data_IF_470122023763
#
_entry.id   IF_470122023763
#
_cell.length_a   1.000
_cell.length_b   1.000
_cell.length_c   1.000
_cell.angle_alpha   90.00
_cell.angle_beta   90.00
_cell.angle_gamma   90.00
#
_symmetry.space_group_name_H-M   'P 1'
#
loop_
_entity.id
_entity.type
_entity.pdbx_description
1 polymer ?
#
# COMPACT_ATOMS: atom_id res chain seq x y z
N UNK A 1 27.28 -28.60 -43.36
CA UNK A 1 25.96 -28.85 -43.96
C UNK A 1 25.20 -27.29 -43.85
N UNK A 2 24.56 -26.54 -44.52
CA UNK A 2 23.92 -25.59 -44.69
C UNK A 2 22.54 -25.54 -44.07
N UNK A 3 22.49 -24.41 -43.47
CA UNK A 3 20.78 -23.08 -43.93
C UNK A 3 20.67 -22.29 -42.89
N UNK A 4 21.13 -20.83 -43.07
CA UNK A 4 20.81 -19.71 -43.08
C UNK A 4 19.38 -19.93 -43.58
N UNK A 5 18.74 -18.63 -42.70
CA UNK A 5 17.20 -18.35 -43.06
C UNK A 5 18.04 -16.72 -41.94
N UNK A 6 17.63 -15.43 -42.27
CA UNK A 6 17.33 -14.73 -43.03
C UNK A 6 15.49 -14.16 -43.59
N UNK A 7 15.41 -13.09 -43.28
CA UNK A 7 14.24 -12.02 -43.77
C UNK A 7 13.23 -11.70 -42.76
N UNK A 8 12.22 -11.08 -41.99
CA UNK A 8 11.59 -10.23 -42.60
C UNK A 8 12.16 -8.48 -42.14
N UNK A 9 12.46 -7.65 -43.17
CA UNK A 9 12.22 -6.30 -42.61
C UNK A 9 10.89 -5.72 -42.75
N UNK A 10 10.64 -4.65 -42.73
CA UNK A 10 9.29 -3.55 -43.06
C UNK A 10 7.84 -3.41 -42.90
N UNK A 11 7.84 -1.97 -41.94
CA UNK A 11 6.31 -1.95 -41.61
C UNK A 11 6.85 -0.74 -40.83
N UNK A 12 7.25 0.36 -41.90
CA UNK A 12 7.18 1.93 -41.61
C UNK A 12 5.38 2.33 -41.38
N UNK A 13 4.93 3.21 -40.48
CA UNK A 13 3.64 3.49 -40.66
C UNK A 13 4.15 5.00 -40.54
N UNK A 14 4.92 5.97 -41.21
CA UNK A 14 4.33 7.53 -41.05
C UNK A 14 3.01 8.24 -41.08
N UNK A 15 2.52 8.23 -40.12
CA UNK A 15 1.64 9.11 -39.75
C UNK A 15 1.79 10.73 -39.36
N UNK A 16 1.81 11.49 -40.51
CA UNK A 16 2.09 12.75 -40.76
C UNK A 16 0.67 13.68 -40.56
N UNK A 17 0.93 14.84 -40.20
CA UNK A 17 -0.55 15.93 -40.42
C UNK A 17 -1.22 15.88 -39.06
N UNK A 18 -1.45 17.00 -38.65
CA UNK A 18 -1.86 18.31 -38.69
C UNK A 18 -1.96 19.17 -37.39
N UNK A 19 -1.25 20.33 -37.40
CA UNK A 19 -1.49 21.24 -35.52
C UNK A 19 -2.63 22.29 -36.41
N UNK A 20 -2.72 22.37 -35.57
CA UNK A 20 -4.10 23.12 -36.16
C UNK A 20 -3.72 23.95 -34.66
N UNK A 21 -3.18 25.44 -34.47
CA UNK A 21 -2.93 26.35 -33.75
C UNK A 21 -4.20 26.95 -33.88
N UNK A 22 -5.46 26.81 -32.99
CA UNK A 22 -6.63 27.83 -32.79
C UNK A 22 -6.31 28.48 -31.45
N UNK A 23 -5.26 29.90 -31.80
CA UNK A 23 -5.10 30.53 -30.04
C UNK A 23 -6.72 30.97 -30.13
N UNK A 24 -7.30 30.43 -28.99
CA UNK A 24 -8.81 30.91 -28.51
C UNK A 24 -8.17 32.45 -27.12
N UNK A 25 -9.07 33.06 -27.12
CA UNK A 25 -8.27 34.09 -26.52
C UNK A 25 -8.42 33.91 -25.35
N UNK A 26 -7.49 34.35 -24.01
CA UNK A 26 -7.15 34.16 -22.85
C UNK A 26 -8.49 34.85 -22.10
N UNK A 27 -9.56 33.75 -21.98
CA UNK A 27 -10.30 34.18 -20.67
C UNK A 27 -9.36 34.06 -19.15
N UNK A 28 -8.96 35.45 -18.62
CA UNK A 28 -8.31 35.32 -17.63
C UNK A 28 -9.40 34.91 -16.09
N UNK A 29 -9.10 33.03 -15.81
CA UNK A 29 -9.59 33.12 -15.05
C UNK A 29 -9.18 33.69 -13.70
N UNK A 30 -10.67 33.07 -12.76
CA UNK A 30 -10.81 34.68 -11.47
C UNK A 30 -9.70 33.85 -10.49
N UNK A 31 -8.51 34.77 -10.09
CA UNK A 31 -7.51 34.42 -9.10
C UNK A 31 -8.01 33.37 -7.90
N UNK A 32 -7.34 32.02 -8.27
CA UNK A 32 -7.76 31.12 -7.22
C UNK A 32 -7.51 31.27 -5.50
N UNK A 33 -9.01 31.42 -4.84
CA UNK A 33 -8.58 31.21 -3.45
C UNK A 33 -7.62 30.37 -3.01
N UNK A 34 -6.76 30.97 -2.01
CA UNK A 34 -5.54 30.15 -1.71
C UNK A 34 -6.30 29.62 -0.64
N UNK A 35 -7.15 28.93 -0.27
CA UNK A 35 -7.35 27.91 0.46
C UNK A 35 -6.26 27.44 1.33
N UNK A 36 -6.19 28.31 2.76
CA UNK A 36 -5.18 27.59 3.19
C UNK A 36 -5.86 26.49 3.82
N UNK A 37 -4.82 25.26 3.01
CA UNK A 37 -5.03 23.87 3.62
C UNK A 37 -4.64 24.01 5.31
N UNK A 38 -5.87 23.82 5.94
CA UNK A 38 -5.56 23.88 7.43
C UNK A 38 -4.41 22.75 8.07
N UNK A 39 -2.93 22.96 8.12
CA UNK A 39 -1.89 21.76 8.19
C UNK A 39 -2.15 21.53 9.68
N UNK A 40 -2.85 20.43 10.05
CA UNK A 40 -2.13 19.76 11.36
C UNK A 40 -0.64 19.40 11.80
N UNK A 41 -0.27 20.05 13.13
CA UNK A 41 1.03 19.71 13.46
C UNK A 41 1.52 18.30 14.11
N UNK A 42 0.42 17.42 13.96
CA UNK A 42 0.75 16.07 14.65
C UNK A 42 -0.80 15.20 14.36
N UNK A 43 -0.14 13.78 14.33
CA UNK A 43 -1.44 12.63 13.82
C UNK A 43 -1.07 12.14 14.84
N UNK A 44 -2.33 11.23 16.05
CA UNK A 44 -2.18 9.52 16.32
C UNK A 44 -2.03 8.56 14.90
N UNK A 45 -1.56 7.75 15.16
CA UNK A 45 -1.45 6.72 14.69
C UNK A 45 -1.51 5.44 15.15
N UNK A 46 -3.21 4.60 14.99
CA UNK A 46 -3.10 3.31 15.25
C UNK A 46 -1.70 2.56 14.58
N UNK A 47 -0.73 1.93 14.92
CA UNK A 47 0.53 0.66 13.88
C UNK A 47 -0.45 -0.52 14.60
N UNK A 48 -0.59 -1.44 13.92
CA UNK A 48 -1.02 -2.58 13.88
C UNK A 48 0.32 -3.58 13.17
N UNK A 49 0.99 -4.92 14.19
CA UNK A 49 1.64 -5.97 13.59
C UNK A 49 0.80 -6.80 13.08
N UNK A 50 0.83 -7.44 11.86
CA UNK A 50 -0.29 -9.09 11.68
C UNK A 50 0.31 -9.87 11.61
N UNK A 51 0.29 -10.78 11.71
CA UNK A 51 0.89 -11.96 11.22
C UNK A 51 -0.10 -13.24 10.39
N UNK A 52 0.77 -13.29 9.23
CA UNK A 52 -0.51 -14.20 8.07
C UNK A 52 0.58 -15.46 8.25
N UNK A 53 -0.33 -16.43 8.07
CA UNK A 53 -0.16 -17.94 7.76
C UNK A 53 -0.95 -18.47 6.79
N UNK A 54 -0.24 -19.58 6.29
CA UNK A 54 -0.97 -20.63 5.61
C UNK A 54 -1.32 -20.31 3.78
N UNK A 55 -0.73 -20.15 3.01
CA UNK A 55 -0.63 -19.35 1.87
C UNK A 55 -2.05 -20.45 1.18
N UNK A 56 -3.31 -19.83 0.61
CA UNK A 56 -3.79 -20.50 0.10
C UNK A 56 -3.41 -20.27 -1.56
N UNK A 57 -3.23 -21.66 -1.99
CA UNK A 57 -2.89 -21.83 -3.52
C UNK A 57 -4.05 -20.88 -3.79
N UNK A 58 -4.26 -20.10 -5.28
CA UNK A 58 -5.35 -19.47 -5.73
C UNK A 58 -5.25 -20.43 -6.78
N UNK A 59 -5.75 -21.58 -6.61
CA UNK A 59 -6.25 -22.59 -7.85
C UNK A 59 -7.00 -21.75 -8.99
N UNK A 60 -5.46 -21.95 -9.76
CA UNK A 60 -6.43 -20.73 -11.07
C UNK A 60 -7.60 -22.21 -11.45
N UNK A 61 -8.65 -21.15 -11.18
CA UNK A 61 -10.00 -22.01 -11.47
C UNK A 61 -10.36 -21.90 -13.21
N UNK A 62 -9.83 -23.23 -13.45
CA UNK A 62 -10.34 -23.63 -14.63
C UNK A 62 -11.79 -23.60 -14.31
N UNK A 63 -12.49 -23.49 -15.78
CA UNK A 63 -14.21 -23.53 -15.97
C UNK A 63 -14.79 -24.07 -15.42
N UNK A 64 -14.50 -25.68 -15.23
CA UNK A 64 -15.12 -26.70 -14.73
C UNK A 64 -15.36 -26.65 -13.33
N UNK A 65 -14.22 -26.26 -12.20
CA UNK A 65 -14.05 -26.01 -10.89
C UNK A 65 -15.19 -24.88 -10.03
N UNK A 66 -16.07 -24.47 -11.02
CA UNK A 66 -17.05 -23.74 -10.34
C UNK A 66 -18.12 -23.82 -9.50
N UNK A 67 -18.28 -25.67 -9.79
CA UNK A 67 -19.43 -26.30 -9.26
C UNK A 67 -18.92 -26.71 -7.86
N UNK A 68 -19.15 -25.99 -6.89
CA UNK A 68 -19.10 -27.12 -5.76
C UNK A 68 -17.57 -26.12 -4.35
N UNK A 69 -16.57 -25.36 -5.12
CA UNK A 69 -15.28 -24.96 -3.80
C UNK A 69 -15.98 -24.09 -3.13
N UNK A 70 -16.48 -24.73 -1.57
CA UNK A 70 -16.44 -24.14 -0.31
C UNK A 70 -15.39 -23.63 -0.44
N UNK A 71 -14.70 -22.26 -0.24
CA UNK A 71 -14.04 -21.74 0.37
C UNK A 71 -13.75 -22.14 2.05
N UNK A 72 -13.04 -22.26 2.30
CA UNK A 72 -12.39 -23.06 3.71
C UNK A 72 -12.72 -21.35 4.47
N UNK A 73 -13.05 -21.15 5.70
CA UNK A 73 -13.24 -20.18 6.38
C UNK A 73 -11.44 -19.73 6.66
N UNK A 74 -11.90 -18.29 6.22
CA UNK A 74 -10.33 -17.49 6.70
C UNK A 74 -10.58 -17.62 8.27
N UNK A 75 -9.38 -17.94 8.95
CA UNK A 75 -9.44 -17.14 10.39
C UNK A 75 -8.95 -15.95 10.91
N UNK A 76 -9.40 -15.24 11.53
CA UNK A 76 -9.74 -13.62 11.81
C UNK A 76 -9.56 -13.10 13.06
N UNK A 77 -8.58 -13.22 13.94
CA UNK A 77 -8.35 -12.23 14.90
C UNK A 77 -9.76 -11.41 15.47
N UNK A 78 -10.45 -11.18 16.11
CA UNK A 78 -11.57 -10.48 16.74
C UNK A 78 -11.07 -8.72 16.14
N UNK A 79 -9.56 -8.24 16.60
CA UNK A 79 -9.48 -7.25 17.34
C UNK A 79 -8.61 -6.18 15.43
N UNK A 80 -8.98 -7.41 14.14
CA UNK A 80 -8.83 -7.20 12.89
C UNK A 80 -10.32 -7.44 12.51
N UNK A 81 -11.70 -7.10 12.74
CA UNK A 81 -12.28 -7.17 12.14
C UNK A 81 -12.95 -6.06 11.07
N UNK A 82 -12.01 -4.83 11.50
CA UNK A 82 -12.67 -4.05 10.69
C UNK A 82 -11.43 -3.73 9.06
N UNK A 83 -10.37 -4.87 9.28
CA UNK A 83 -9.91 -5.21 8.28
C UNK A 83 -9.82 -6.24 7.38
N UNK A 84 -11.14 -6.94 7.56
CA UNK A 84 -11.59 -8.62 7.00
C UNK A 84 -11.66 -7.98 5.42
N UNK A 85 -12.40 -6.93 5.11
CA UNK A 85 -12.03 -6.99 3.47
C UNK A 85 -10.90 -6.83 2.78
N UNK A 86 -9.97 -6.45 3.21
CA UNK A 86 -8.96 -5.86 3.21
C UNK A 86 -7.64 -7.55 3.53
N UNK A 87 -7.78 -7.55 4.41
CA UNK A 87 -7.22 -9.26 4.46
C UNK A 87 -7.58 -10.44 3.92
N UNK A 88 -9.11 -10.35 3.67
CA UNK A 88 -10.02 -11.30 2.61
C UNK A 88 -9.22 -11.57 1.66
N UNK A 89 -8.62 -10.22 1.05
CA UNK A 89 -7.90 -10.10 -0.47
C UNK A 89 -6.48 -11.01 -0.57
N UNK A 90 -5.96 -10.85 0.60
CA UNK A 90 -4.56 -11.51 0.67
C UNK A 90 -4.58 -13.16 0.59
N UNK A 91 -3.76 -14.17 0.13
CA UNK A 91 -3.52 -15.37 0.14
C UNK A 91 -2.94 -15.58 1.41
N UNK A 92 -3.75 -15.33 2.17
CA UNK A 92 -3.36 -16.39 3.48
C UNK A 92 -4.62 -16.76 3.96
N UNK A 93 -4.45 -17.87 5.13
CA UNK A 93 -5.62 -18.68 5.56
C UNK A 93 -5.74 -17.95 7.32
N UNK A 94 -4.80 -17.67 7.80
CA UNK A 94 -4.94 -16.99 9.10
C UNK A 94 -4.50 -15.50 9.18
N UNK A 95 -5.24 -14.93 10.13
CA UNK A 95 -4.31 -13.90 10.39
C UNK A 95 -4.33 -12.96 12.01
N UNK A 96 -3.35 -13.21 12.34
CA UNK A 96 -3.44 -12.94 14.06
C UNK A 96 -2.83 -11.71 14.22
N UNK A 97 -3.15 -10.94 14.99
CA UNK A 97 -2.41 -9.42 15.53
C UNK A 97 -1.75 -9.96 16.55
N UNK A 98 -0.35 -9.43 16.50
CA UNK A 98 1.35 -9.78 17.12
C UNK A 98 0.91 -8.19 18.03
N UNK A 99 0.67 -7.09 17.53
CA UNK A 99 0.96 -6.08 18.26
C UNK A 99 -0.12 -4.45 18.19
N UNK A 100 -0.21 -4.13 19.10
CA UNK A 100 -1.32 -2.94 18.46
C UNK A 100 -0.79 -1.90 19.04
N UNK A 101 0.05 -0.93 18.58
CA UNK A 101 0.27 0.44 19.75
C UNK A 101 -0.27 1.97 19.18
N UNK A 102 -0.91 2.76 19.37
CA UNK A 102 -0.97 4.43 19.17
C UNK A 102 0.32 5.25 19.35
N UNK A 103 1.00 6.18 18.43
CA UNK A 103 2.07 6.65 18.29
C UNK A 103 1.40 7.82 17.73
N UNK A 104 1.46 9.08 18.19
CA UNK A 104 1.67 10.32 18.42
C UNK A 104 2.69 11.00 17.35
N UNK A 105 2.55 11.58 16.16
CA UNK A 105 3.61 11.83 15.24
C UNK A 105 3.62 13.08 14.70
N UNK A 106 4.46 13.72 15.36
CA UNK A 106 4.91 15.21 14.95
C UNK A 106 5.51 15.58 13.43
N UNK A 107 4.69 16.58 12.70
CA UNK A 107 5.34 17.01 11.31
C UNK A 107 6.36 16.90 11.56
N UNK A 108 7.35 15.93 10.33
CA UNK A 108 8.95 16.19 10.11
C UNK A 108 9.50 15.75 10.83
N UNK A 109 9.17 15.20 12.10
CA UNK A 109 9.96 14.46 13.51
C UNK A 109 9.88 12.74 13.27
N UNK A 110 10.84 12.52 13.21
CA UNK A 110 11.05 10.57 12.85
C UNK A 110 10.42 10.08 14.23
N UNK A 111 9.57 9.14 14.65
CA UNK A 111 9.36 8.01 15.53
C UNK A 111 9.95 6.99 15.42
N UNK A 112 10.35 5.85 16.16
CA UNK A 112 10.95 4.68 16.57
C UNK A 112 9.81 3.83 17.07
N UNK A 113 9.45 3.21 16.61
CA UNK A 113 8.30 2.01 17.38
C UNK A 113 9.10 0.75 17.08
N UNK A 114 8.85 -0.01 18.72
CA UNK A 114 9.58 -1.11 19.13
C UNK A 114 8.40 -2.30 18.52
N UNK A 115 8.61 -3.00 17.89
CA UNK A 115 7.26 -3.74 17.32
C UNK A 115 8.04 -5.60 18.29
N UNK A 116 7.05 -6.18 18.26
CA UNK A 116 7.10 -7.58 18.87
C UNK A 116 8.20 -8.31 18.07
N UNK A 117 9.19 -8.95 18.97
CA UNK A 117 10.20 -9.85 18.09
C UNK A 117 11.12 -9.42 17.49
N UNK A 118 11.42 -7.95 18.13
CA UNK A 118 12.55 -7.18 18.02
C UNK A 118 12.84 -6.60 16.86
N UNK A 119 11.70 -6.36 16.03
CA UNK A 119 11.78 -5.62 14.42
C UNK A 119 11.85 -4.00 15.60
N UNK A 120 11.71 -3.48 14.40
CA UNK A 120 11.83 -1.70 14.26
C UNK A 120 11.69 -1.06 13.46
N UNK A 121 10.08 -0.10 13.49
CA UNK A 121 9.57 0.68 12.61
C UNK A 121 9.90 2.36 12.66
N UNK A 122 10.80 2.70 11.74
CA UNK A 122 10.81 3.76 12.01
C UNK A 122 9.74 4.91 11.13
N UNK A 123 9.20 5.78 11.19
CA UNK A 123 8.22 6.25 10.69
C UNK A 123 8.61 8.01 11.06
N UNK A 124 7.93 8.87 9.89
CA UNK A 124 8.20 10.16 10.17
C UNK A 124 7.05 10.79 8.74
N UNK A 125 6.15 11.83 9.39
CA UNK A 125 4.86 12.12 9.02
C UNK A 125 5.67 13.19 8.02
N UNK A 126 5.59 13.20 7.16
CA UNK A 126 6.03 14.18 5.83
C UNK A 126 5.22 15.31 5.96
N UNK A 127 3.84 15.19 5.71
CA UNK A 127 2.40 16.15 5.95
C UNK A 127 1.57 15.83 6.44
N UNK A 128 0.39 16.35 6.40
CA UNK A 128 -0.91 15.90 6.65
C UNK A 128 -1.65 17.16 6.91
N UNK A 129 -2.63 17.29 5.98
CA UNK A 129 -3.97 17.96 5.75
C UNK A 129 -5.20 17.03 5.74
N UNK A 130 -6.50 17.77 5.84
CA UNK A 130 -7.80 17.43 6.23
C UNK A 130 -8.11 16.02 5.35
N UNK A 131 -7.29 15.86 4.07
CA UNK A 131 -7.92 14.53 3.41
C UNK A 131 -6.88 13.59 3.10
N UNK A 132 -5.41 13.74 3.33
CA UNK A 132 -4.83 13.25 3.08
C UNK A 132 -3.02 13.02 3.58
N UNK A 133 -2.75 12.21 3.98
CA UNK A 133 -1.14 12.04 4.47
C UNK A 133 -0.68 11.26 4.19
N UNK A 134 1.05 12.17 4.49
CA UNK A 134 2.02 11.64 3.61
C UNK A 134 3.04 11.42 4.45
N UNK A 135 3.37 9.79 5.00
CA UNK A 135 4.41 9.58 5.84
C UNK A 135 5.48 8.75 5.15
N UNK A 136 6.92 8.94 5.53
CA UNK A 136 7.96 8.11 5.42
C UNK A 136 8.01 6.49 6.44
N UNK A 137 8.28 5.75 5.79
CA UNK A 137 8.30 4.41 6.72
C UNK A 137 9.48 3.30 6.29
N UNK A 138 10.33 3.42 7.23
CA UNK A 138 11.39 2.63 6.98
C UNK A 138 11.37 1.35 8.13
N UNK A 139 10.82 0.25 7.90
CA UNK A 139 10.73 -1.17 9.16
C UNK A 139 12.07 -2.36 9.07
N UNK A 140 12.72 -2.09 9.84
CA UNK A 140 13.90 -2.90 10.12
C UNK A 140 13.60 -4.40 10.83
N UNK A 141 14.38 -5.44 10.21
CA UNK A 141 14.47 -6.96 11.13
C UNK A 141 14.72 -6.55 12.40
N UNK A 142 15.09 -7.54 13.05
CA UNK A 142 15.44 -7.84 14.85
C UNK A 142 17.41 -7.76 14.05
N UNK A 143 17.85 -7.86 13.06
CA UNK A 143 19.04 -7.57 12.60
C UNK A 143 19.62 -6.45 12.53
N UNK A 144 18.17 -5.28 12.35
CA UNK A 144 18.55 -4.29 11.50
C UNK A 144 18.45 -3.61 9.71
N UNK A 145 18.39 -5.21 9.44
CA UNK A 145 18.24 -5.25 7.89
C UNK A 145 17.07 -4.34 7.88
N UNK A 146 16.84 -3.67 6.63
CA UNK A 146 15.83 -2.89 6.03
C UNK A 146 15.19 -4.09 4.98
N UNK A 147 13.35 -4.39 5.84
CA UNK A 147 12.69 -4.96 5.18
C UNK A 147 11.94 -4.27 4.12
N UNK A 148 11.27 -2.87 4.61
CA UNK A 148 10.59 -1.63 3.56
C UNK A 148 10.91 -0.37 3.90
N UNK A 149 11.35 0.14 3.22
CA UNK A 149 11.55 1.87 2.95
C UNK A 149 10.94 2.53 1.91
N UNK A 150 10.14 3.15 2.03
CA UNK A 150 8.86 3.44 1.13
C UNK A 150 8.18 4.84 1.62
N UNK A 151 7.81 5.46 0.92
CA UNK A 151 6.97 6.33 1.26
C UNK A 151 5.39 6.50 0.45
N UNK A 152 4.45 6.74 1.59
CA UNK A 152 3.27 5.91 1.60
C UNK A 152 2.36 7.35 1.62
N UNK A 153 1.56 7.68 0.77
CA UNK A 153 0.59 8.71 1.09
C UNK A 153 -1.32 7.72 0.88
N UNK A 154 -2.17 8.37 2.26
CA UNK A 154 -3.45 7.36 2.07
C UNK A 154 -4.20 8.86 2.33
N UNK A 155 -5.41 8.58 1.76
CA UNK A 155 -6.47 9.20 3.06
C UNK A 155 -6.62 9.63 4.41
N UNK A 156 -6.99 10.15 5.17
CA UNK A 156 -7.30 10.51 6.75
C UNK A 156 -9.05 9.20 6.64
N UNK A 157 -8.77 8.93 8.00
CA UNK A 157 -9.70 7.87 7.71
C UNK A 157 -9.48 6.52 7.36
N UNK A 158 -8.97 6.18 6.66
CA UNK A 158 -8.58 4.91 5.89
C UNK A 158 -7.50 4.48 6.38
N UNK A 159 -7.36 2.74 6.73
CA UNK A 159 -6.66 2.04 6.93
C UNK A 159 -5.78 1.68 5.67
N UNK A 160 -4.29 1.87 6.05
CA UNK A 160 -3.43 1.22 5.11
C UNK A 160 -2.89 0.29 5.37
N UNK A 161 -2.67 -0.72 4.75
CA UNK A 161 -2.09 -2.20 4.78
C UNK A 161 -1.18 -2.50 3.99
N UNK A 162 0.30 -2.77 3.94
CA UNK A 162 1.52 -2.57 3.94
C UNK A 162 1.97 -4.39 4.25
N UNK A 163 3.24 -4.97 3.66
CA UNK A 163 3.65 -6.39 4.27
C UNK A 163 4.98 -6.36 3.60
N UNK A 164 5.64 -7.38 4.06
CA UNK A 164 7.12 -7.95 3.20
C UNK A 164 7.07 -8.80 3.23
N UNK A 165 8.03 -9.03 2.45
CA UNK A 165 8.09 -10.77 1.82
C UNK A 165 7.41 -12.36 2.98
N UNK A 166 6.75 -12.84 1.97
CA UNK A 166 6.44 -14.19 2.58
C UNK A 166 7.29 -15.24 2.41
N UNK A 167 7.45 -16.04 3.06
CA UNK A 167 7.67 -17.66 3.10
C UNK A 167 6.76 -17.47 2.03
N UNK A 168 6.49 -18.78 1.42
CA UNK A 168 5.46 -19.28 0.61
C UNK A 168 4.36 -20.23 2.07
N UNK A 169 4.69 -19.75 3.25
CA UNK A 169 3.89 -19.91 4.38
C UNK A 169 3.59 -19.12 5.39
N UNK A 170 4.31 -18.15 5.54
CA UNK A 170 4.02 -16.83 6.15
C UNK A 170 3.98 -15.45 5.89
N UNK A 171 3.61 -14.48 6.15
CA UNK A 171 4.18 -13.42 5.81
C UNK A 171 3.86 -12.50 7.15
N UNK A 172 4.24 -11.06 7.18
CA UNK A 172 3.95 -10.20 8.06
C UNK A 172 3.63 -8.88 7.50
N UNK A 173 2.43 -8.71 8.15
CA UNK A 173 1.92 -7.21 7.76
C UNK A 173 1.90 -6.15 9.13
N UNK A 174 1.38 -5.11 7.97
CA UNK A 174 1.06 -3.97 9.04
C UNK A 174 0.36 -2.88 8.39
N UNK A 175 -0.47 -2.46 9.41
CA UNK A 175 -1.84 -1.68 9.85
C UNK A 175 -1.40 -0.32 9.94
N UNK A 176 -1.97 0.62 9.37
CA UNK A 176 -1.46 2.28 10.10
C UNK A 176 -2.65 2.61 9.78
N UNK A 177 -3.26 3.25 10.51
CA UNK A 177 -4.40 3.85 10.50
C UNK A 177 -4.51 5.25 11.11
N UNK A 178 -4.67 6.45 10.86
CA UNK A 178 -4.87 7.65 11.52
C UNK A 178 -5.76 8.21 12.58
N UNK A 179 -6.05 8.28 13.70
CA UNK A 179 -7.29 8.43 15.06
C UNK A 179 -7.32 10.02 14.97
N UNK A 180 -8.88 10.48 14.42
CA UNK A 180 -9.21 11.31 14.13
C UNK A 180 -9.38 11.79 15.99
N UNK A 181 -9.48 12.81 16.36
CA UNK A 181 -9.57 13.34 17.50
C UNK A 181 -10.44 14.11 17.18
#
# INVERSE_FOLDING_TARGET
MVRSKLFSTTGWLSFCLALFAVASPSTAEPRSKVISKEQTNEVTLRVRAIRAHGVMLKKVKTAEDRKGARTKPQYLDQELADLESKLRALPYRTYRLITSREVVLPVMKQQTVRLQGGQTLNLRLLYADRARIGMWLNWLNKAGSTLLDTRVHFNRGEVMLTGTESSSKCGMLLSLEVLSK
#
